data_IF_373644449641
#
_entry.id   IF_373644449641
#
_cell.length_a   1.000
_cell.length_b   1.000
_cell.length_c   1.000
_cell.angle_alpha   90.00
_cell.angle_beta   90.00
_cell.angle_gamma   90.00
#
_symmetry.space_group_name_H-M   'P 1'
#
loop_
_entity.id
_entity.type
_entity.pdbx_description
1 polymer ?
#
# COMPACT_ATOMS: atom_id res chain seq x y z
N UNK A 1 -13.89 35.76 -24.37
CA UNK A 1 -13.43 34.70 -23.69
C UNK A 1 -14.58 34.18 -23.04
N UNK A 2 -15.38 32.93 -23.47
CA UNK A 2 -16.19 32.41 -22.26
C UNK A 2 -15.51 31.95 -21.11
N UNK A 3 -16.29 32.80 -19.89
CA UNK A 3 -15.89 32.15 -18.69
C UNK A 3 -16.25 30.99 -18.44
N UNK A 4 -14.81 30.34 -17.83
CA UNK A 4 -14.77 29.16 -17.13
C UNK A 4 -15.89 29.08 -15.99
N UNK A 5 -16.80 28.24 -16.12
CA UNK A 5 -17.70 27.69 -14.98
C UNK A 5 -16.84 27.61 -13.53
N UNK A 6 -17.50 27.98 -12.49
CA UNK A 6 -16.86 28.23 -11.05
C UNK A 6 -16.86 26.95 -10.68
N UNK A 7 -17.35 25.91 -11.29
CA UNK A 7 -17.64 24.29 -10.51
C UNK A 7 -16.49 24.05 -11.17
N UNK A 8 -15.50 24.29 -12.16
CA UNK A 8 -14.74 23.81 -12.58
C UNK A 8 -13.20 23.97 -11.68
N UNK A 9 -12.55 22.70 -10.94
CA UNK A 9 -11.20 23.26 -10.45
C UNK A 9 -10.21 22.43 -11.48
N UNK A 10 -9.31 23.49 -12.12
CA UNK A 10 -8.23 23.83 -12.60
C UNK A 10 -7.55 23.10 -12.36
N UNK A 11 -7.15 23.34 -10.77
CA UNK A 11 -5.34 22.77 -10.26
C UNK A 11 -5.95 21.21 -9.99
N UNK A 12 -6.91 20.87 -10.02
CA UNK A 12 -7.49 19.50 -9.67
C UNK A 12 -7.24 18.62 -11.50
N UNK A 13 -7.38 19.56 -12.22
CA UNK A 13 -7.67 18.88 -13.58
C UNK A 13 -5.54 18.73 -13.98
N UNK A 14 -5.57 19.88 -13.32
CA UNK A 14 -3.27 19.77 -13.38
C UNK A 14 -2.88 18.46 -12.79
N UNK A 15 -3.49 18.73 -11.56
CA UNK A 15 -3.44 16.96 -10.57
C UNK A 15 -3.68 15.85 -11.35
N UNK A 16 -4.48 15.68 -11.97
CA UNK A 16 -4.98 14.77 -12.63
C UNK A 16 -4.19 14.31 -13.97
N UNK A 17 -3.80 15.23 -14.58
CA UNK A 17 -2.71 15.31 -15.68
C UNK A 17 -1.49 14.44 -15.14
N UNK A 18 -0.87 15.04 -14.03
CA UNK A 18 0.59 14.94 -13.37
C UNK A 18 0.29 13.30 -13.08
N UNK A 19 -0.84 13.13 -12.79
CA UNK A 19 -0.89 11.35 -11.77
C UNK A 19 -0.83 10.55 -13.67
N UNK A 20 -1.68 11.04 -14.81
CA UNK A 20 -1.60 10.04 -15.80
C UNK A 20 -0.50 9.84 -16.13
N UNK A 21 0.65 10.74 -16.37
CA UNK A 21 2.23 11.43 -16.54
C UNK A 21 2.86 10.55 -15.74
N UNK A 22 2.55 9.67 -14.83
CA UNK A 22 3.36 9.35 -13.68
C UNK A 22 4.27 9.91 -13.01
N UNK A 23 4.20 11.57 -12.75
CA UNK A 23 4.59 12.46 -12.13
C UNK A 23 3.96 12.88 -10.91
N UNK A 24 4.49 12.06 -10.41
CA UNK A 24 3.46 11.97 -8.84
C UNK A 24 4.09 13.02 -7.70
N UNK A 25 5.61 12.96 -7.90
CA UNK A 25 6.08 13.96 -6.61
C UNK A 25 5.52 15.37 -7.19
N UNK A 26 5.33 15.45 -8.50
CA UNK A 26 5.17 17.22 -8.94
C UNK A 26 3.74 16.81 -8.68
N UNK A 27 2.13 15.90 -8.86
CA UNK A 27 1.06 16.06 -8.46
C UNK A 27 1.13 16.13 -6.72
N UNK A 28 1.70 15.63 -6.13
CA UNK A 28 2.17 15.74 -4.55
C UNK A 28 2.44 17.35 -4.16
N UNK A 29 3.22 17.62 -4.64
CA UNK A 29 3.82 19.35 -4.25
C UNK A 29 2.87 20.11 -4.91
N UNK A 30 1.72 20.08 -5.70
CA UNK A 30 1.20 20.80 -6.25
C UNK A 30 -0.26 21.41 -5.43
N UNK A 31 -0.30 19.68 -5.07
CA UNK A 31 -1.66 19.72 -3.92
C UNK A 31 -1.17 20.16 -2.77
N UNK A 32 0.17 20.10 -2.15
CA UNK A 32 0.64 21.00 -1.13
C UNK A 32 0.34 22.20 -1.30
N UNK A 33 0.87 22.61 -2.07
CA UNK A 33 1.14 24.24 -2.40
C UNK A 33 0.00 24.79 -2.62
N UNK A 34 -1.30 24.17 -2.77
CA UNK A 34 -2.80 25.07 -3.23
C UNK A 34 -3.56 24.46 -1.92
N UNK A 35 -3.18 23.41 -0.68
CA UNK A 35 -3.88 23.45 0.54
C UNK A 35 -2.68 24.48 1.20
N UNK A 36 -1.69 24.49 1.38
CA UNK A 36 -1.26 25.75 2.08
C UNK A 36 -1.56 26.98 1.88
N UNK A 37 -1.69 27.02 0.43
CA UNK A 37 -2.45 28.36 0.38
C UNK A 37 -3.83 28.81 0.74
N UNK A 38 -4.73 28.03 1.08
CA UNK A 38 -6.34 27.85 1.76
C UNK A 38 -7.27 27.93 0.72
N UNK A 39 -6.65 27.91 -0.81
CA UNK A 39 -7.66 27.63 -1.73
C UNK A 39 -8.10 26.47 -2.22
N UNK A 40 -7.73 25.46 -2.04
CA UNK A 40 -8.16 24.16 -2.74
C UNK A 40 -9.98 24.04 -2.22
N UNK A 41 -9.76 24.01 -3.25
CA UNK A 41 -11.55 23.57 -3.67
C UNK A 41 -11.77 21.89 -3.63
N UNK A 42 -12.92 21.51 -3.36
CA UNK A 42 -13.31 19.98 -2.96
C UNK A 42 -12.60 18.82 -3.59
N UNK A 43 -12.09 19.18 -5.14
CA UNK A 43 -12.19 17.99 -6.01
C UNK A 43 -10.28 18.53 -5.74
N UNK A 44 -9.72 19.77 -5.43
CA UNK A 44 -7.86 19.16 -5.16
C UNK A 44 -7.90 18.35 -3.97
N UNK A 45 -8.99 18.64 -2.67
CA UNK A 45 -8.79 18.25 -1.73
C UNK A 45 -8.64 16.56 -1.34
N UNK A 46 -9.59 16.15 -2.24
CA UNK A 46 -9.88 14.33 -2.58
C UNK A 46 -8.86 14.07 -3.36
N UNK A 47 -8.20 14.97 -4.37
CA UNK A 47 -7.10 14.32 -5.33
C UNK A 47 -5.77 14.80 -3.95
N UNK A 48 -5.61 15.52 -3.13
CA UNK A 48 -4.46 16.04 -2.35
C UNK A 48 -4.21 14.73 -1.17
N UNK A 49 -5.97 14.13 -0.62
CA UNK A 49 -5.96 12.87 0.07
C UNK A 49 -5.15 11.66 -0.52
N UNK A 50 -5.81 11.52 -1.96
CA UNK A 50 -5.13 10.47 -2.27
C UNK A 50 -3.44 10.50 -2.67
N UNK A 51 -3.11 11.66 -2.64
CA UNK A 51 -1.85 11.69 -3.07
C UNK A 51 -0.58 11.41 -1.52
N UNK A 52 -1.17 12.50 -0.59
CA UNK A 52 -0.43 12.70 0.79
C UNK A 52 -0.76 11.57 1.45
N UNK A 53 -2.21 11.14 1.51
CA UNK A 53 -2.61 10.00 1.96
C UNK A 53 -1.85 9.11 1.19
N UNK A 54 -0.73 9.02 0.84
CA UNK A 54 -0.54 7.23 0.70
C UNK A 54 -0.98 6.44 1.96
N UNK A 55 -1.57 6.20 1.51
CA UNK A 55 -1.77 4.64 2.23
C UNK A 55 -1.07 4.12 1.65
N UNK A 56 0.08 3.68 2.85
CA UNK A 56 1.08 2.52 2.57
C UNK A 56 -0.08 1.47 2.23
N UNK A 57 0.13 0.53 1.69
CA UNK A 57 -0.59 -0.30 1.39
C UNK A 57 -0.97 -1.03 2.95
N UNK A 58 -2.16 -0.91 3.50
CA UNK A 58 -2.24 -1.60 4.81
C UNK A 58 -1.82 -3.19 3.74
N UNK A 59 -0.85 -3.84 4.55
CA UNK A 59 -0.76 -5.12 3.84
C UNK A 59 -2.00 -5.60 3.87
N UNK A 60 -2.73 -6.94 2.75
CA UNK A 60 -3.55 -6.97 2.60
C UNK A 60 -3.83 -8.03 3.97
N UNK A 61 -4.45 -7.39 5.20
CA UNK A 61 -4.83 -8.46 6.39
C UNK A 61 -6.10 -9.09 6.82
N UNK A 62 -5.78 -10.17 6.30
CA UNK A 62 -7.10 -11.12 6.44
C UNK A 62 -6.39 -12.97 6.43
N UNK A 63 -7.32 -13.80 6.93
CA UNK A 63 -7.07 -15.01 7.00
C UNK A 63 -6.72 -15.30 5.54
N UNK A 64 -6.50 -15.23 4.41
CA UNK A 64 -6.18 -15.51 3.33
C UNK A 64 -4.82 -14.92 3.58
N UNK A 65 -4.42 -14.08 3.61
CA UNK A 65 -2.92 -13.41 3.82
C UNK A 65 -2.56 -14.17 4.29
N UNK A 66 -2.44 -14.90 5.62
CA UNK A 66 -1.98 -15.24 6.97
C UNK A 66 -2.10 -17.16 5.79
N UNK A 67 -2.84 -17.67 5.28
CA UNK A 67 -2.65 -18.62 4.77
C UNK A 67 -2.10 -18.84 3.68
N UNK A 68 -1.65 -17.39 2.88
CA UNK A 68 -0.57 -17.58 1.76
C UNK A 68 0.88 -17.40 2.26
N UNK A 69 0.97 -16.34 3.59
CA UNK A 69 2.34 -16.26 4.43
C UNK A 69 2.87 -18.17 5.09
N UNK A 70 1.43 -18.80 5.87
CA UNK A 70 2.17 -19.88 5.99
C UNK A 70 2.37 -20.59 5.23
N UNK A 71 1.57 -20.73 3.92
CA UNK A 71 2.18 -21.96 2.87
C UNK A 71 3.46 -21.66 2.36
N UNK A 72 3.92 -20.37 2.40
CA UNK A 72 5.08 -20.28 1.45
C UNK A 72 6.02 -20.35 2.48
N UNK A 73 6.03 -20.33 3.82
CA UNK A 73 6.72 -20.58 5.23
C UNK A 73 6.97 -22.26 5.22
N UNK A 74 5.91 -22.91 4.80
CA UNK A 74 6.14 -24.51 4.90
C UNK A 74 6.89 -25.47 4.04
N UNK A 75 6.99 -24.73 2.81
CA UNK A 75 7.51 -24.88 1.66
C UNK A 75 8.90 -24.84 1.56
N UNK A 76 9.31 -23.58 2.02
CA UNK A 76 10.49 -23.22 3.05
C UNK A 76 10.95 -24.07 4.15
N UNK A 77 10.58 -24.77 5.11
CA UNK A 77 11.01 -25.18 6.04
C UNK A 77 11.20 -26.75 5.34
N UNK A 78 10.30 -27.19 4.83
CA UNK A 78 10.59 -28.55 3.87
C UNK A 78 11.70 -28.19 3.27
N UNK A 79 12.02 -27.41 2.52
CA UNK A 79 13.12 -26.64 1.45
C UNK A 79 14.79 -26.76 2.30
N UNK A 80 14.37 -26.81 3.56
CA UNK A 80 15.52 -26.72 5.16
C UNK A 80 16.40 -25.06 5.37
N UNK A 81 15.30 -24.21 4.15
CA UNK A 81 15.72 -22.61 4.84
C UNK A 81 15.04 -22.11 5.58
N UNK A 82 15.59 -21.79 6.69
CA UNK A 82 15.43 -21.13 7.78
C UNK A 82 14.36 -20.03 7.88
N UNK A 83 12.96 -19.92 8.62
CA UNK A 83 12.57 -18.97 7.87
C UNK A 83 12.58 -17.34 8.34
N UNK A 84 13.36 -17.39 9.16
CA UNK A 84 14.52 -16.03 9.87
C UNK A 84 15.36 -15.58 8.73
N UNK A 85 16.14 -16.07 7.47
CA UNK A 85 17.08 -15.69 6.26
C UNK A 85 16.07 -15.65 5.84
N UNK A 86 14.71 -15.65 5.07
CA UNK A 86 13.43 -15.29 3.98
C UNK A 86 13.44 -13.64 4.41
N UNK A 87 13.18 -13.49 5.94
CA UNK A 87 12.23 -12.55 6.49
C UNK A 87 13.87 -11.03 5.91
N UNK A 88 15.00 -11.96 6.43
CA UNK A 88 15.96 -10.58 5.86
C UNK A 88 16.02 -10.49 4.33
N UNK A 89 15.61 -11.55 3.54
CA UNK A 89 15.42 -11.61 2.03
C UNK A 89 14.56 -10.36 1.67
N UNK A 90 13.23 -11.11 1.95
CA UNK A 90 12.29 -9.96 1.48
C UNK A 90 11.48 -8.88 1.80
N UNK A 91 12.63 -8.17 3.39
CA UNK A 91 12.29 -7.14 3.77
C UNK A 91 13.10 -6.23 3.31
N UNK A 92 14.37 -6.58 2.56
CA UNK A 92 15.49 -6.15 1.89
C UNK A 92 14.34 -5.43 0.57
N UNK A 93 13.74 -5.62 -0.01
CA UNK A 93 13.26 -5.18 -1.06
C UNK A 93 11.54 -4.42 -1.00
N UNK A 94 11.03 -4.32 0.13
CA UNK A 94 9.59 -4.06 -0.08
C UNK A 94 9.21 -2.71 0.44
N UNK A 95 9.23 -1.80 0.29
CA UNK A 95 9.24 0.01 0.71
C UNK A 95 8.13 -0.34 1.89
N UNK A 96 7.56 -1.34 2.33
CA UNK A 96 6.66 -1.24 3.38
C UNK A 96 7.40 -2.23 4.17
N UNK A 97 7.87 -2.31 5.45
CA UNK A 97 9.00 -3.14 6.48
C UNK A 97 7.33 -3.81 6.94
N UNK A 98 6.83 -4.94 6.45
CA UNK A 98 6.04 -5.77 7.12
C UNK A 98 6.88 -6.21 8.62
N UNK A 99 6.51 -5.44 9.51
CA UNK A 99 6.76 -5.50 11.00
C UNK A 99 6.35 -6.47 11.73
N UNK A 100 6.26 -7.55 10.93
CA UNK A 100 5.59 -8.43 11.80
C UNK A 100 6.97 -9.50 12.49
N UNK A 101 6.30 -9.29 14.41
CA UNK A 101 6.57 -10.25 14.82
C UNK A 101 7.31 -11.93 14.89
N UNK A 102 8.25 -12.62 14.94
CA UNK A 102 8.19 -13.93 15.17
C UNK A 102 7.03 -14.95 15.41
N UNK A 103 6.59 -13.88 16.33
CA UNK A 103 5.12 -14.82 16.94
C UNK A 103 3.83 -14.84 15.80
N UNK A 104 3.90 -13.42 14.99
CA UNK A 104 3.01 -13.39 13.69
C UNK A 104 3.38 -14.81 12.66
N UNK A 105 4.17 -14.51 12.71
CA UNK A 105 4.87 -15.48 11.19
C UNK A 105 4.47 -17.33 12.16
N UNK A 106 4.86 -17.69 13.19
CA UNK A 106 4.29 -18.69 13.85
C UNK A 106 2.93 -18.91 13.65
N UNK A 107 2.18 -18.02 14.10
CA UNK A 107 0.53 -18.18 14.01
C UNK A 107 0.33 -19.01 12.63
N UNK A 108 0.23 -17.60 11.64
CA UNK A 108 0.44 -17.98 10.11
C UNK A 108 0.81 -19.58 10.31
N UNK A 109 2.20 -20.18 10.11
CA UNK A 109 2.49 -20.97 10.04
C UNK A 109 1.15 -22.56 10.52
N UNK A 110 1.24 -22.00 11.87
CA UNK A 110 -0.13 -22.85 12.90
C UNK A 110 -1.05 -22.96 12.13
N UNK A 111 -1.69 -21.49 11.67
CA UNK A 111 -3.25 -21.65 11.13
C UNK A 111 -2.92 -22.15 9.61
N UNK A 112 -2.05 -21.98 8.65
CA UNK A 112 -2.13 -23.01 7.68
C UNK A 112 -1.81 -24.63 7.78
N UNK A 113 -1.25 -25.43 8.68
CA UNK A 113 -1.12 -26.23 9.14
C UNK A 113 -2.30 -26.87 9.48
N UNK A 114 -3.20 -26.44 10.64
CA UNK A 114 -4.84 -26.68 11.37
C UNK A 114 -5.53 -26.50 9.77
N UNK A 115 -5.97 -25.52 8.78
CA UNK A 115 -6.60 -25.81 7.94
C UNK A 115 -6.34 -27.00 6.71
N UNK A 116 -5.01 -27.42 6.60
CA UNK A 116 -4.73 -28.64 5.70
C UNK A 116 -4.85 -29.99 6.57
N UNK A 117 -4.99 -29.91 8.33
CA UNK A 117 -5.32 -31.06 8.84
C UNK A 117 -6.99 -31.08 8.71
N UNK A 118 -7.16 -30.02 8.54
CA UNK A 118 -9.06 -29.97 8.43
C UNK A 118 -9.46 -30.24 7.25
N UNK A 119 -8.87 -30.96 6.45
CA UNK A 119 -9.22 -30.90 4.66
C UNK A 119 -9.02 -32.13 4.12
N UNK A 120 -7.85 -32.90 5.01
CA UNK A 120 -7.50 -34.21 5.00
C UNK A 120 -8.52 -35.31 5.74
#
# INVERSE_FOLDING_TARGET
MAKIPDSVDLVAVEIRRLINHKRLAEATDLAVKTLEAGSAKSETQKLAVTLLVRKAHRPETGPEKWMEIGHVNYWLEAEGVKPQALRNEKMRGEPHNLHYSDAHFKKCISMYNRARAEDE
#
